data_IF_640083596967
#
_entry.id   IF_640083596967
#
_cell.length_a   1.000
_cell.length_b   1.000
_cell.length_c   1.000
_cell.angle_alpha   90.00
_cell.angle_beta   90.00
_cell.angle_gamma   90.00
#
_symmetry.space_group_name_H-M   'P 1'
#
loop_
_entity.id
_entity.type
_entity.pdbx_description
1 polymer ?
#
# COMPACT_ATOMS: atom_id res chain seq x y z
N UNK A 1 -23.76 -49.13 22.57
CA UNK A 1 -24.86 -47.92 22.48
C UNK A 1 -23.41 -46.96 22.41
N UNK A 2 -23.21 -46.49 21.04
CA UNK A 2 -22.28 -45.49 21.34
C UNK A 2 -23.39 -44.23 20.28
N UNK A 3 -23.31 -43.27 21.60
CA UNK A 3 -23.77 -41.89 21.28
C UNK A 3 -23.11 -40.93 20.29
N UNK A 4 -23.77 -41.02 18.97
CA UNK A 4 -23.27 -40.37 18.16
C UNK A 4 -23.39 -38.51 18.28
N UNK A 5 -21.85 -38.01 18.65
CA UNK A 5 -21.79 -36.40 19.16
C UNK A 5 -21.97 -35.77 17.58
N UNK A 6 -23.43 -35.33 17.32
CA UNK A 6 -23.89 -34.26 16.39
C UNK A 6 -22.55 -33.08 15.97
N UNK A 7 -21.63 -33.17 15.69
CA UNK A 7 -20.97 -31.76 15.54
C UNK A 7 -21.68 -31.01 14.43
N UNK A 8 -22.40 -29.98 15.65
CA UNK A 8 -23.80 -28.23 15.00
C UNK A 8 -22.73 -27.98 13.85
N UNK A 9 -23.59 -27.68 12.73
CA UNK A 9 -22.81 -26.94 11.58
C UNK A 9 -22.53 -25.72 12.39
N UNK A 10 -21.61 -25.33 12.04
CA UNK A 10 -20.92 -24.02 12.36
C UNK A 10 -21.56 -23.14 11.70
N UNK A 11 -22.40 -21.97 12.39
CA UNK A 11 -22.81 -20.95 11.79
C UNK A 11 -21.95 -19.85 11.40
N UNK A 12 -22.05 -20.09 9.77
CA UNK A 12 -21.45 -19.28 9.11
C UNK A 12 -21.99 -17.53 9.73
N UNK A 13 -20.94 -16.81 10.51
CA UNK A 13 -21.46 -15.11 11.09
C UNK A 13 -21.36 -14.69 9.23
N UNK A 14 -22.74 -14.14 9.29
CA UNK A 14 -23.22 -13.81 7.40
C UNK A 14 -22.40 -12.14 8.04
N UNK A 15 -21.41 -12.26 7.17
CA UNK A 15 -20.35 -10.75 7.36
C UNK A 15 -21.06 -9.99 6.26
N UNK A 16 -22.48 -9.02 6.90
CA UNK A 16 -22.05 -7.90 5.66
C UNK A 16 -21.00 -6.83 6.15
N UNK A 17 -20.74 -6.99 4.77
CA UNK A 17 -19.73 -5.80 4.53
C UNK A 17 -20.46 -4.15 3.59
N UNK A 18 -19.94 -3.17 3.81
CA UNK A 18 -20.35 -2.01 3.31
C UNK A 18 -20.43 -1.72 1.63
N UNK A 19 -21.33 -1.80 0.98
CA UNK A 19 -21.50 -1.89 0.01
C UNK A 19 -20.02 -1.56 -1.21
N UNK A 20 -19.57 -0.36 -1.06
CA UNK A 20 -18.58 0.41 -1.42
C UNK A 20 -17.41 -0.36 -1.21
N UNK A 21 -17.14 -1.07 -0.13
CA UNK A 21 -16.02 -2.57 -0.38
C UNK A 21 -16.33 -3.19 -1.04
N UNK A 22 -17.07 -3.67 -1.55
CA UNK A 22 -17.73 -5.39 -1.85
C UNK A 22 -17.87 -4.92 -3.68
N UNK A 23 -18.24 -3.31 -3.86
CA UNK A 23 -18.30 -3.28 -5.10
C UNK A 23 -16.41 -2.93 -5.99
N UNK A 24 -16.05 -2.51 -4.95
CA UNK A 24 -14.25 -2.17 -5.11
C UNK A 24 -13.57 -3.52 -5.18
N UNK A 25 -13.74 -4.50 -4.03
CA UNK A 25 -13.48 -6.10 -4.46
C UNK A 25 -13.52 -6.43 -5.39
N UNK A 26 -14.70 -6.35 -5.55
CA UNK A 26 -15.21 -7.26 -7.11
C UNK A 26 -15.09 -6.16 -8.54
N UNK A 27 -14.17 -5.45 -8.50
CA UNK A 27 -13.22 -4.20 -9.59
C UNK A 27 -14.25 -3.86 -10.31
N UNK A 28 -15.38 -3.09 -9.74
CA UNK A 28 -16.26 -2.55 -10.53
C UNK A 28 -15.79 -1.01 -10.54
N UNK A 29 -15.75 -0.49 -9.22
CA UNK A 29 -14.85 0.72 -9.21
C UNK A 29 -14.59 1.07 -7.61
N UNK A 30 -14.04 2.04 -7.65
CA UNK A 30 -13.12 2.58 -6.38
C UNK A 30 -14.31 2.86 -5.31
N UNK A 31 -13.46 3.02 -4.06
CA UNK A 31 -15.00 2.94 -2.66
C UNK A 31 -15.50 4.72 -2.70
N UNK A 32 -14.81 5.63 -3.24
CA UNK A 32 -15.61 6.49 -3.49
C UNK A 32 -16.23 6.57 -5.13
N UNK A 33 -15.63 6.02 -6.38
CA UNK A 33 -16.91 6.10 -7.13
C UNK A 33 -18.16 5.15 -7.10
N UNK A 34 -17.79 3.97 -6.24
CA UNK A 34 -18.93 2.83 -6.04
C UNK A 34 -19.94 3.91 -5.22
N UNK A 35 -19.43 5.34 -3.81
CA UNK A 35 -20.04 5.73 -2.79
C UNK A 35 -21.04 6.81 -4.26
N UNK A 36 -20.47 7.09 -4.99
CA UNK A 36 -21.03 8.24 -6.12
C UNK A 36 -22.42 7.31 -6.67
N UNK A 37 -22.16 5.98 -7.39
CA UNK A 37 -22.82 5.15 -7.64
C UNK A 37 -24.40 4.59 -7.33
N UNK A 38 -23.81 4.62 -5.73
CA UNK A 38 -24.63 4.49 -4.59
C UNK A 38 -26.12 5.61 -4.40
N UNK A 39 -24.87 6.95 -4.77
CA UNK A 39 -26.15 7.80 -4.32
C UNK A 39 -26.57 8.64 -5.91
N UNK A 40 -26.24 8.16 -6.69
CA UNK A 40 -27.16 8.16 -8.00
C UNK A 40 -28.02 6.89 -8.48
N UNK A 41 -28.25 6.35 -7.03
CA UNK A 41 -29.33 4.81 -7.64
C UNK A 41 -28.80 4.02 -7.90
N UNK A 42 -27.51 3.73 -8.99
CA UNK A 42 -27.56 2.56 -9.38
C UNK A 42 -27.38 1.44 -9.29
N UNK A 43 -27.03 1.09 -7.66
CA UNK A 43 -26.75 -0.31 -7.37
C UNK A 43 -27.85 -0.65 -6.33
N UNK A 44 -28.65 -2.06 -6.62
CA UNK A 44 -29.46 -2.60 -5.77
C UNK A 44 -28.53 -3.58 -5.45
N UNK A 45 -29.51 -3.49 -3.95
CA UNK A 45 -29.32 -5.30 -3.58
C UNK A 45 -30.74 -5.99 -2.84
N UNK A 46 -30.66 -7.18 -3.75
CA UNK A 46 -32.18 -7.70 -3.41
C UNK A 46 -33.46 -7.38 -4.30
N UNK A 47 -32.99 -6.58 -5.82
CA UNK A 47 -33.75 -5.63 -6.52
C UNK A 47 -34.51 -4.35 -5.53
N UNK A 48 -34.13 -3.90 -4.40
CA UNK A 48 -33.80 -2.66 -3.68
C UNK A 48 -32.83 -1.60 -3.67
N UNK A 49 -32.94 -0.57 -4.19
CA UNK A 49 -32.21 0.66 -4.79
C UNK A 49 -31.13 0.95 -3.04
N UNK A 50 -29.87 0.67 -3.04
CA UNK A 50 -29.52 0.91 -2.14
C UNK A 50 -29.21 1.91 -1.58
N UNK A 51 -28.56 2.38 -0.75
CA UNK A 51 -28.73 4.29 0.41
C UNK A 51 -26.92 3.97 0.42
N UNK A 52 -26.52 5.23 1.05
CA UNK A 52 -24.74 5.63 1.49
C UNK A 52 -24.93 4.93 2.79
N UNK A 53 -24.19 4.08 3.09
CA UNK A 53 -24.10 3.28 4.54
C UNK A 53 -24.43 1.82 4.43
N UNK A 54 -25.57 0.96 3.13
CA UNK A 54 -26.36 -0.30 3.67
C UNK A 54 -24.49 -0.69 3.61
N UNK A 55 -25.13 -2.60 4.16
CA UNK A 55 -24.14 -3.10 3.81
C UNK A 55 -24.82 -4.61 3.15
N UNK A 56 -24.31 -5.38 2.95
CA UNK A 56 -24.47 -6.52 1.98
C UNK A 56 -23.79 -7.56 2.33
N UNK A 57 -24.26 -9.36 2.35
CA UNK A 57 -23.33 -10.06 2.11
C UNK A 57 -23.16 -10.37 0.68
N UNK A 58 -22.02 -10.64 -0.01
CA UNK A 58 -21.65 -10.62 -1.23
C UNK A 58 -21.91 -12.20 -1.45
N UNK A 59 -22.00 -12.94 -0.67
CA UNK A 59 -21.97 -14.58 -0.92
C UNK A 59 -23.87 -15.09 -0.74
N UNK A 60 -24.54 -13.95 -0.26
CA UNK A 60 -25.79 -14.17 -0.05
C UNK A 60 -26.68 -13.66 -1.08
N UNK A 61 -26.68 -12.15 -0.88
CA UNK A 61 -27.34 -11.56 -1.25
C UNK A 61 -26.91 -10.91 -2.88
N UNK A 62 -28.17 -10.61 -3.67
CA UNK A 62 -28.13 -10.65 -5.07
C UNK A 62 -27.53 -8.44 -5.33
N UNK A 63 -26.49 -8.72 -5.60
CA UNK A 63 -26.03 -7.29 -6.16
C UNK A 63 -26.05 -6.83 -7.59
N UNK A 64 -27.01 -5.82 -8.03
CA UNK A 64 -26.29 -5.23 -8.93
C UNK A 64 -26.43 -3.94 -9.12
N UNK A 65 -25.24 -3.58 -10.50
CA UNK A 65 -25.25 -2.25 -10.74
C UNK A 65 -25.62 -2.10 -12.00
N UNK A 66 -26.48 -0.76 -12.48
CA UNK A 66 -27.24 -0.47 -13.79
C UNK A 66 -27.78 -2.08 -13.65
N UNK A 67 -28.84 -2.70 -13.29
CA UNK A 67 -29.53 -3.61 -13.66
C UNK A 67 -28.64 -5.06 -14.08
N UNK A 68 -26.92 -4.82 -13.74
CA UNK A 68 -26.06 -6.16 -13.86
C UNK A 68 -25.72 -6.32 -12.90
N UNK A 69 -25.73 -7.94 -12.98
CA UNK A 69 -25.43 -8.53 -11.23
C UNK A 69 -23.37 -8.59 -11.49
N UNK A 70 -22.96 -8.35 -10.27
CA UNK A 70 -21.09 -7.90 -10.19
C UNK A 70 -21.13 -8.98 -10.39
N UNK A 71 -19.60 -8.54 -11.19
CA UNK A 71 -18.74 -9.90 -11.77
C UNK A 71 -18.32 -10.37 -10.53
N UNK A 72 -17.58 -11.83 -10.82
CA UNK A 72 -16.87 -12.69 -9.89
C UNK A 72 -15.95 -12.10 -9.82
N UNK A 73 -15.78 -12.40 -8.19
CA UNK A 73 -14.38 -12.12 -7.57
C UNK A 73 -12.98 -12.51 -8.36
N UNK A 74 -12.04 -11.39 -8.91
CA UNK A 74 -10.97 -11.62 -9.34
C UNK A 74 -10.12 -12.12 -8.05
N UNK A 75 -9.24 -13.34 -8.71
CA UNK A 75 -7.79 -13.85 -7.80
C UNK A 75 -7.30 -12.74 -7.20
N UNK A 76 -7.03 -12.91 -6.38
CA UNK A 76 -6.08 -12.37 -5.38
C UNK A 76 -4.62 -12.35 -6.40
N UNK A 77 -3.95 -10.83 -6.44
CA UNK A 77 -2.89 -10.85 -7.12
C UNK A 77 -2.06 -10.02 -6.34
N UNK A 78 -0.91 -10.17 -6.32
CA UNK A 78 0.26 -9.29 -5.29
C UNK A 78 1.50 -9.01 -6.19
N UNK A 79 1.90 -7.99 -6.19
CA UNK A 79 2.90 -7.28 -7.05
C UNK A 79 3.33 -6.17 -6.53
N UNK A 80 4.59 -6.85 -6.63
CA UNK A 80 6.00 -5.59 -6.43
C UNK A 80 6.92 -5.23 -7.33
N UNK A 81 6.26 -3.98 -7.30
CA UNK A 81 6.81 -2.84 -8.38
C UNK A 81 8.04 -2.29 -7.91
N UNK A 82 9.34 -2.21 -9.05
CA UNK A 82 10.35 -1.18 -8.61
C UNK A 82 10.55 -0.36 -9.08
N UNK A 83 9.19 0.82 -8.59
CA UNK A 83 9.00 2.14 -9.23
C UNK A 83 9.75 3.47 -9.67
N UNK A 84 9.99 3.63 -10.37
CA UNK A 84 11.25 4.48 -11.18
C UNK A 84 10.59 6.13 -10.46
N UNK A 85 11.59 6.90 -10.68
CA UNK A 85 11.54 8.59 -10.16
C UNK A 85 10.76 9.09 -11.41
N UNK A 86 9.50 10.22 -11.44
CA UNK A 86 9.24 10.51 -12.47
C UNK A 86 7.76 10.36 -12.30
N UNK A 87 7.27 8.91 -11.88
CA UNK A 87 6.20 8.29 -11.57
C UNK A 87 5.23 8.94 -10.04
N UNK A 88 4.01 9.56 -10.08
CA UNK A 88 3.07 9.73 -9.35
C UNK A 88 2.58 8.29 -8.58
N UNK A 89 2.17 8.21 -7.57
CA UNK A 89 1.62 7.00 -6.44
C UNK A 89 0.10 7.05 -6.85
N UNK A 90 -0.35 6.76 -7.68
CA UNK A 90 -1.77 7.51 -7.76
C UNK A 90 -2.88 5.88 -9.08
N UNK A 91 -3.33 5.84 -9.05
CA UNK A 91 -4.59 5.17 -9.86
C UNK A 91 -5.11 6.23 -10.97
N UNK A 92 -5.02 7.58 -11.04
CA UNK A 92 -5.68 8.27 -11.44
C UNK A 92 -4.80 9.68 -11.34
N UNK A 93 -4.28 10.70 -12.32
CA UNK A 93 -3.56 11.57 -12.19
C UNK A 93 -4.03 12.66 -12.59
N UNK A 94 -4.90 14.03 -12.05
CA UNK A 94 -5.80 14.49 -12.78
C UNK A 94 -4.70 15.71 -13.50
N UNK A 95 -3.37 15.80 -13.73
CA UNK A 95 -2.19 16.60 -14.34
C UNK A 95 -1.99 15.83 -15.24
N UNK A 96 -2.15 14.95 -15.26
CA UNK A 96 -1.67 14.16 -17.07
C UNK A 96 -0.48 13.65 -16.68
N UNK A 97 0.49 13.63 -15.34
CA UNK A 97 1.58 13.25 -15.28
C UNK A 97 1.74 11.46 -15.03
N UNK A 98 2.66 10.86 -15.81
CA UNK A 98 3.01 9.64 -15.53
C UNK A 98 2.55 8.82 -13.96
N UNK A 99 1.52 7.75 -14.34
CA UNK A 99 1.11 7.44 -12.78
C UNK A 99 1.83 5.94 -12.92
N UNK A 100 2.28 5.21 -11.92
CA UNK A 100 3.18 3.89 -11.05
C UNK A 100 1.62 2.98 -11.39
N UNK A 101 0.97 3.25 -11.65
CA UNK A 101 -0.61 2.38 -11.81
C UNK A 101 -0.43 1.91 -13.26
N UNK A 102 0.27 2.65 -14.32
CA UNK A 102 0.29 2.19 -15.26
C UNK A 102 1.55 1.33 -16.07
N UNK A 103 2.45 1.49 -14.97
CA UNK A 103 3.52 0.62 -14.82
C UNK A 103 2.91 -1.04 -14.89
N UNK A 104 1.86 -1.13 -14.08
CA UNK A 104 1.22 -2.47 -13.33
C UNK A 104 -0.14 -3.16 -14.67
N UNK A 105 -0.46 -2.38 -15.68
CA UNK A 105 -1.28 -2.16 -16.05
C UNK A 105 -2.01 -3.64 -16.96
N UNK A 106 -0.64 -4.43 -17.29
CA UNK A 106 -0.90 -5.81 -18.13
C UNK A 106 -0.82 -6.97 -17.40
N UNK A 107 -0.82 -6.40 -15.94
CA UNK A 107 -1.12 -7.84 -14.72
C UNK A 107 -2.80 -8.23 -15.09
N UNK A 108 -3.54 -7.50 -15.73
CA UNK A 108 -4.78 -8.23 -16.45
C UNK A 108 -6.31 -8.23 -15.44
N UNK A 109 -6.02 -7.31 -14.01
CA UNK A 109 -7.06 -6.95 -13.21
C UNK A 109 -6.28 -5.50 -12.40
N UNK A 110 -7.59 -5.18 -11.82
CA UNK A 110 -7.36 -3.68 -11.33
C UNK A 110 -6.98 -4.10 -10.35
N UNK A 111 -5.72 -3.22 -9.95
CA UNK A 111 -4.81 -3.17 -8.55
C UNK A 111 -4.55 -1.43 -8.22
N UNK A 112 -4.17 -1.24 -7.06
CA UNK A 112 -4.13 -0.56 -6.47
C UNK A 112 -2.68 -0.59 -5.29
N UNK A 113 -2.44 0.36 -5.14
CA UNK A 113 -0.81 0.19 -4.74
C UNK A 113 -1.01 0.13 -3.21
N UNK A 114 -0.07 -0.28 -2.64
CA UNK A 114 -0.35 -0.59 -1.10
C UNK A 114 0.96 0.71 -0.14
N UNK A 115 0.31 1.79 0.13
CA UNK A 115 1.07 2.81 0.53
C UNK A 115 1.20 3.86 -0.74
N UNK A 116 2.19 4.66 -0.62
CA UNK A 116 3.18 5.52 -1.54
C UNK A 116 4.69 5.72 -1.57
N UNK A 117 5.21 5.91 -2.78
CA UNK A 117 6.38 6.96 -2.61
C UNK A 117 6.23 7.83 -3.55
N UNK A 118 6.87 8.98 -2.96
CA UNK A 118 6.89 10.41 -3.45
C UNK A 118 7.64 9.97 -5.64
N UNK A 119 6.75 10.92 -6.38
CA UNK A 119 7.58 11.01 -7.66
C UNK A 119 9.32 11.25 -7.83
N UNK A 120 9.56 11.97 -6.87
CA UNK A 120 11.27 11.98 -6.89
C UNK A 120 11.95 11.06 -6.18
N UNK A 121 10.69 9.52 -5.60
CA UNK A 121 11.59 8.61 -5.04
C UNK A 121 11.07 7.27 -5.58
N UNK A 122 11.96 6.36 -5.80
CA UNK A 122 12.04 5.35 -6.60
C UNK A 122 11.81 3.90 -5.91
N UNK A 123 12.13 2.77 -5.89
CA UNK A 123 12.69 1.64 -5.23
C UNK A 123 11.17 0.91 -5.24
N UNK A 124 10.95 -0.30 -4.17
CA UNK A 124 10.04 -1.03 -3.78
C UNK A 124 8.52 -0.36 -3.90
N UNK A 125 7.32 -0.60 -4.04
CA UNK A 125 5.70 -0.44 -4.49
C UNK A 125 5.01 -1.69 -4.51
N UNK A 126 4.57 -1.77 -4.11
CA UNK A 126 3.51 -3.08 -3.77
C UNK A 126 2.01 -2.59 -4.21
N UNK A 127 1.20 -3.73 -5.07
CA UNK A 127 0.26 -3.44 -5.84
C UNK A 127 -0.89 -4.72 -5.39
N UNK A 128 -2.25 -3.96 -5.30
CA UNK A 128 -3.15 -5.71 -4.76
C UNK A 128 -4.74 -5.21 -5.24
N UNK A 129 -5.20 -6.43 -5.40
CA UNK A 129 -6.28 -6.20 -5.18
C UNK A 129 -7.18 -6.58 -4.08
N UNK A 130 -6.26 -7.08 -3.18
CA UNK A 130 -6.73 -7.38 -1.38
C UNK A 130 -6.00 -6.13 -0.81
N UNK A 131 -7.76 -5.56 -0.38
CA UNK A 131 -8.05 -4.80 1.09
C UNK A 131 -7.57 -4.97 2.28
N UNK A 132 -7.63 -6.76 2.42
CA UNK A 132 -7.19 -6.61 3.92
C UNK A 132 -5.72 -7.01 4.00
N UNK A 133 -4.82 -7.08 2.73
CA UNK A 133 -3.67 -7.13 2.80
C UNK A 133 -3.35 -5.92 2.61
N UNK A 134 -3.82 -5.27 1.70
CA UNK A 134 -3.22 -3.56 1.53
C UNK A 134 -3.64 -2.88 3.10
N UNK A 135 -4.28 -3.29 4.02
CA UNK A 135 -4.50 -2.65 5.21
C UNK A 135 -3.92 -2.95 6.05
N UNK A 136 -3.45 -4.48 5.96
CA UNK A 136 -2.18 -4.38 7.38
C UNK A 136 -1.13 -4.16 7.20
N UNK A 137 -0.91 -3.96 5.68
CA UNK A 137 0.90 -3.22 5.30
C UNK A 137 0.96 -1.61 5.90
N UNK A 138 -0.85 -1.23 5.72
CA UNK A 138 -0.99 0.62 5.62
C UNK A 138 -0.98 0.78 6.66
N UNK A 139 -1.52 0.21 7.71
CA UNK A 139 -2.49 0.14 9.26
C UNK A 139 -1.01 0.89 9.99
N UNK A 140 -1.76 2.36 10.68
CA UNK A 140 -0.18 2.40 11.36
C UNK A 140 0.05 1.71 12.95
N UNK A 141 -1.30 0.66 13.26
CA UNK A 141 -0.82 -0.12 14.29
C UNK A 141 0.12 -1.31 14.42
N UNK A 142 0.33 -1.58 12.49
CA UNK A 142 1.34 -2.99 12.44
C UNK A 142 2.75 -2.56 12.28
N UNK A 143 2.89 -1.04 12.40
CA UNK A 143 4.35 -0.59 12.17
C UNK A 143 5.27 -1.57 11.59
N UNK A 144 4.37 -1.58 9.99
CA UNK A 144 5.64 -2.10 8.99
C UNK A 144 6.66 -1.26 8.74
N UNK A 145 7.98 -2.23 9.30
CA UNK A 145 9.01 -1.14 8.60
C UNK A 145 9.59 -1.30 7.36
N UNK A 146 10.45 0.11 6.82
CA UNK A 146 9.94 0.70 5.69
C UNK A 146 12.24 0.98 5.56
N UNK A 147 12.43 0.36 4.60
CA UNK A 147 14.24 0.12 4.57
C UNK A 147 14.58 1.26 3.23
N UNK A 148 15.00 2.50 3.31
CA UNK A 148 15.51 3.23 2.50
C UNK A 148 17.08 3.40 2.29
N UNK A 149 17.69 2.67 0.65
CA UNK A 149 18.58 3.30 0.74
C UNK A 149 18.89 5.06 0.49
N UNK A 150 19.55 5.87 1.04
CA UNK A 150 19.78 7.39 0.91
C UNK A 150 20.55 7.79 0.76
N UNK A 151 21.03 8.67 -0.33
CA UNK A 151 22.53 9.27 -1.29
C UNK A 151 22.13 10.66 -0.52
N UNK A 152 23.27 11.50 0.23
CA UNK A 152 23.29 12.58 0.40
C UNK A 152 23.76 13.71 0.41
N UNK A 153 24.14 14.83 -0.11
CA UNK A 153 25.44 15.73 0.54
C UNK A 153 25.18 16.30 1.29
N UNK A 154 26.14 17.26 1.69
CA UNK A 154 26.23 17.98 3.03
C UNK A 154 26.93 17.01 3.86
N UNK A 155 27.23 15.78 4.53
CA UNK A 155 27.40 15.16 5.10
C UNK A 155 28.62 15.43 5.22
N UNK A 156 28.36 15.38 7.08
CA UNK A 156 29.60 15.50 7.97
C UNK A 156 29.78 14.95 8.99
N UNK A 157 31.23 13.78 9.15
CA UNK A 157 31.44 12.88 10.29
C UNK A 157 30.36 13.43 11.60
N UNK A 158 29.73 12.05 11.86
CA UNK A 158 28.81 12.08 13.03
C UNK A 158 27.63 12.78 12.76
N UNK A 159 27.19 12.99 11.64
CA UNK A 159 25.44 13.93 11.20
C UNK A 159 24.75 12.11 11.47
N UNK A 160 25.14 10.82 10.84
CA UNK A 160 24.72 9.78 11.31
C UNK A 160 23.65 9.97 12.72
N UNK A 161 24.59 10.03 13.70
CA UNK A 161 23.98 10.65 15.53
C UNK A 161 22.89 11.64 15.11
N UNK A 162 22.90 12.51 14.74
CA UNK A 162 21.63 13.31 14.26
C UNK A 162 20.19 13.09 13.99
N UNK A 163 20.70 12.10 12.68
CA UNK A 163 19.40 11.54 12.66
C UNK A 163 18.90 10.35 13.56
N UNK A 164 19.74 9.70 14.38
CA UNK A 164 19.37 8.63 14.68
C UNK A 164 18.58 9.26 15.96
N UNK A 165 18.56 10.53 16.37
CA UNK A 165 17.79 11.59 17.54
C UNK A 165 16.47 11.66 17.14
N UNK A 166 15.73 11.57 18.51
CA UNK A 166 14.10 11.64 17.89
C UNK A 166 14.30 13.39 17.18
N UNK A 167 13.30 13.25 15.98
CA UNK A 167 13.03 14.51 15.40
C UNK A 167 11.58 15.08 15.22
N UNK A 168 10.88 16.14 15.46
CA UNK A 168 9.55 16.47 15.39
C UNK A 168 9.17 17.18 14.62
N UNK A 169 8.41 16.27 13.64
CA UNK A 169 8.14 17.20 12.07
C UNK A 169 6.47 17.61 12.47
N UNK A 170 6.12 18.58 12.04
CA UNK A 170 4.40 19.32 12.34
C UNK A 170 4.05 18.84 13.67
N UNK A 171 4.54 19.28 14.82
CA UNK A 171 4.13 19.19 16.02
C UNK A 171 3.95 17.32 16.49
N UNK A 172 5.06 16.71 15.87
CA UNK A 172 4.74 15.43 16.33
C UNK A 172 6.15 14.80 16.05
N UNK A 173 6.38 14.16 17.34
CA UNK A 173 7.83 13.64 17.62
C UNK A 173 7.79 11.97 16.77
N UNK A 174 9.16 11.73 15.83
CA UNK A 174 9.03 10.50 15.29
C UNK A 174 9.64 9.69 15.86
N UNK A 175 9.47 8.78 15.67
CA UNK A 175 10.39 7.51 16.55
C UNK A 175 11.91 7.56 16.12
N UNK A 176 12.81 7.53 16.59
CA UNK A 176 14.00 7.26 16.31
C UNK A 176 14.27 6.00 15.27
N UNK A 177 14.71 6.63 13.90
CA UNK A 177 15.38 5.34 12.85
C UNK A 177 16.22 4.90 13.11
N UNK A 178 16.67 3.82 12.41
CA UNK A 178 17.41 2.62 12.63
C UNK A 178 18.31 3.65 11.49
N UNK A 179 19.33 3.85 11.88
CA UNK A 179 20.72 4.47 10.63
C UNK A 179 21.68 3.30 10.76
N UNK A 180 22.05 3.41 9.26
CA UNK A 180 23.68 2.42 9.41
C UNK A 180 24.40 3.16 7.79
N UNK A 181 25.18 3.70 8.00
CA UNK A 181 26.11 4.31 7.12
C UNK A 181 27.12 3.45 6.41
N UNK A 182 26.40 3.27 5.19
CA UNK A 182 27.20 2.84 4.02
C UNK A 182 28.74 2.92 3.32
N UNK A 183 28.48 4.13 3.03
CA UNK A 183 29.89 4.84 2.15
C UNK A 183 29.98 6.33 2.58
N UNK A 184 30.91 6.77 3.17
CA UNK A 184 30.84 8.19 2.64
C UNK A 184 32.18 9.04 2.26
N UNK A 185 32.12 10.04 1.71
CA UNK A 185 33.05 10.45 0.31
C UNK A 185 33.29 11.84 0.47
N UNK A 186 34.34 12.58 0.95
CA UNK A 186 33.99 14.22 1.41
C UNK A 186 32.79 14.30 1.89
N UNK A 187 31.35 15.21 1.53
CA UNK A 187 30.54 16.28 1.45
C UNK A 187 29.29 14.94 1.02
N UNK A 188 29.46 13.77 0.62
CA UNK A 188 28.55 12.94 0.82
C UNK A 188 28.69 11.47 1.31
N UNK A 189 27.68 11.03 1.24
CA UNK A 189 27.15 9.35 1.75
C UNK A 189 26.05 9.08 1.34
N UNK A 190 26.21 7.87 1.51
CA UNK A 190 25.04 6.81 1.43
C UNK A 190 24.92 6.36 3.08
N UNK A 191 23.43 6.01 3.35
CA UNK A 191 23.40 5.43 4.59
C UNK A 191 21.91 4.18 3.94
N UNK A 192 21.44 3.36 4.80
CA UNK A 192 19.94 2.88 5.05
C UNK A 192 19.36 3.06 6.39
N UNK A 193 18.56 3.69 6.13
CA UNK A 193 17.58 4.54 7.03
C UNK A 193 16.04 3.90 7.08
N UNK A 194 15.91 2.92 8.32
CA UNK A 194 14.80 2.17 8.57
C UNK A 194 13.90 2.91 9.24
N UNK A 195 12.86 3.11 8.79
CA UNK A 195 11.63 4.35 9.67
C UNK A 195 10.17 3.39 9.92
N UNK A 196 9.73 3.10 10.94
CA UNK A 196 8.55 2.20 11.56
C UNK A 196 7.27 2.83 10.51
N UNK A 197 7.26 4.21 10.70
CA UNK A 197 6.42 4.92 10.29
C UNK A 197 6.26 5.72 8.65
N UNK A 198 5.32 5.91 8.22
CA UNK A 198 5.53 6.42 6.48
C UNK A 198 4.93 8.29 6.67
N UNK A 199 5.25 8.72 7.14
CA UNK A 199 5.05 10.17 7.00
C UNK A 199 5.50 11.45 5.77
N UNK A 200 4.87 12.41 5.46
CA UNK A 200 4.83 13.03 4.16
C UNK A 200 6.40 13.50 3.98
N UNK A 201 7.31 13.23 3.04
CA UNK A 201 8.45 12.71 2.92
C UNK A 201 9.76 12.85 4.48
N UNK A 202 9.27 11.96 5.17
CA UNK A 202 9.58 11.85 6.58
C UNK A 202 11.45 11.67 5.97
N UNK A 203 11.97 10.94 5.48
CA UNK A 203 13.80 10.62 5.97
C UNK A 203 14.13 11.57 5.24
N UNK A 204 13.68 12.54 3.79
CA UNK A 204 14.10 13.70 3.35
C UNK A 204 14.02 14.90 4.56
N UNK A 205 12.94 14.81 5.07
CA UNK A 205 12.89 15.68 6.02
C UNK A 205 14.03 15.97 7.23
N UNK A 206 13.89 14.41 7.42
CA UNK A 206 14.94 14.30 8.66
C UNK A 206 16.46 14.39 8.32
N UNK A 207 17.03 14.00 7.17
CA UNK A 207 18.14 14.27 6.13
C UNK A 207 18.24 15.90 6.57
N UNK A 208 17.38 16.69 6.20
CA UNK A 208 17.47 18.39 6.18
C UNK A 208 17.68 18.61 7.87
N UNK A 209 16.78 18.10 8.18
CA UNK A 209 17.44 18.60 9.54
C UNK A 209 18.31 18.20 10.36
N UNK A 210 19.30 17.63 10.03
CA UNK A 210 20.51 16.96 10.05
C UNK A 210 21.59 17.54 9.21
N UNK A 211 21.26 18.60 8.04
CA UNK A 211 21.73 19.39 7.57
C UNK A 211 22.20 18.69 6.54
N UNK A 212 21.76 17.72 5.84
CA UNK A 212 22.03 16.77 4.83
C UNK A 212 21.05 16.91 3.37
N UNK A 213 21.40 17.53 2.40
CA UNK A 213 20.21 17.32 1.27
C UNK A 213 20.08 15.79 0.21
N UNK A 214 19.08 14.98 0.63
CA UNK A 214 19.06 13.97 0.12
C UNK A 214 18.68 13.84 -1.72
N UNK A 215 19.82 13.62 -2.31
CA UNK A 215 19.60 13.88 -3.72
C UNK A 215 19.07 12.07 -4.04
N UNK A 216 19.05 11.19 -4.64
CA UNK A 216 18.74 10.05 -4.07
C UNK A 216 17.87 8.89 -3.04
N UNK A 217 16.69 8.82 -3.11
CA UNK A 217 16.17 7.96 -2.41
C UNK A 217 15.52 6.78 -2.76
N UNK A 218 15.38 5.49 -2.49
CA UNK A 218 15.34 4.56 -3.28
C UNK A 218 14.96 3.15 -1.81
N UNK A 219 13.60 2.68 -2.10
CA UNK A 219 12.93 1.99 -0.78
C UNK A 219 13.31 0.90 -1.43
N UNK A 220 14.25 -0.06 -0.70
CA UNK A 220 14.41 -1.08 -1.19
C UNK A 220 14.54 -2.35 -0.14
N UNK A 221 13.61 -2.18 1.25
CA UNK A 221 13.04 -3.18 1.63
C UNK A 221 11.80 -2.78 2.45
N UNK A 222 10.50 -3.52 2.55
CA UNK A 222 9.40 -3.26 2.96
C UNK A 222 9.35 -4.56 3.81
N UNK A 223 8.71 -4.69 5.47
CA UNK A 223 8.61 -5.74 6.26
C UNK A 223 9.90 -6.51 5.80
N UNK A 224 9.43 -7.91 5.45
CA UNK A 224 10.36 -9.14 5.21
C UNK A 224 10.76 -8.79 3.71
N UNK A 225 10.05 -8.13 3.14
CA UNK A 225 9.82 -7.98 2.16
C UNK A 225 10.87 -7.39 1.37
N UNK A 226 12.29 -7.84 0.43
CA UNK A 226 13.62 -7.11 -0.29
C UNK A 226 12.98 -6.68 -2.06
N UNK A 227 13.09 -5.52 -2.28
CA UNK A 227 13.59 -5.62 -3.88
C UNK A 227 14.47 -6.11 -4.97
N UNK A 228 15.43 -6.89 -4.11
CA UNK A 228 16.43 -7.79 -4.71
C UNK A 228 17.01 -7.03 -5.97
N UNK A 229 17.08 -7.75 -7.05
CA UNK A 229 17.62 -7.61 -8.24
C UNK A 229 16.06 -7.16 -9.45
N UNK A 230 14.89 -6.51 -9.08
CA UNK A 230 14.41 -6.59 -9.91
C UNK A 230 14.77 -4.91 -10.49
N UNK A 231 14.75 -5.18 -12.12
CA UNK A 231 14.98 -4.18 -12.55
C UNK A 231 14.22 -2.82 -12.58
N UNK A 232 14.68 -1.19 -13.02
CA UNK A 232 13.77 -0.43 -12.39
C UNK A 232 12.63 -0.43 -13.57
N UNK A 233 11.50 -0.18 -13.23
CA UNK A 233 10.30 0.30 -13.94
C UNK A 233 9.63 -1.28 -14.41
N UNK A 234 10.14 -2.53 -13.64
CA UNK A 234 9.78 -4.11 -14.12
C UNK A 234 9.06 -4.38 -12.47
N UNK A 235 7.87 -5.03 -12.84
CA UNK A 235 7.59 -5.58 -12.01
C UNK A 235 7.24 -6.90 -11.48
N UNK A 236 6.79 -7.82 -11.16
CA UNK A 236 7.11 -9.32 -10.61
C UNK A 236 5.49 -9.43 -9.55
N UNK A 237 4.84 -10.57 -9.88
CA UNK A 237 4.08 -11.34 -8.83
C UNK A 237 5.02 -11.55 -7.11
N UNK A 238 4.68 -11.48 -6.33
CA UNK A 238 5.10 -12.04 -4.89
C UNK A 238 4.87 -13.59 -5.28
N UNK A 239 5.50 -14.64 -4.45
CA UNK A 239 5.39 -15.92 -4.23
C UNK A 239 4.35 -15.87 -2.65
N UNK A 240 4.20 -17.30 -2.60
CA UNK A 240 3.15 -17.58 -1.90
C UNK A 240 4.11 -17.20 -0.19
N UNK A 241 4.90 -17.46 -0.63
CA UNK A 241 5.56 -17.55 1.01
C UNK A 241 6.15 -15.99 0.83
N UNK A 242 6.72 -14.93 0.18
CA UNK A 242 6.64 -13.45 0.60
C UNK A 242 5.36 -13.05 1.03
N UNK A 243 4.35 -13.61 0.33
CA UNK A 243 2.49 -12.95 1.01
C UNK A 243 2.36 -13.61 2.30
N UNK A 244 2.79 -14.75 2.79
CA UNK A 244 2.74 -14.95 3.66
C UNK A 244 3.76 -14.44 5.46
N UNK A 245 4.89 -14.28 5.00
CA UNK A 245 5.69 -13.37 5.54
C UNK A 245 5.19 -12.07 5.32
N UNK A 246 4.38 -11.70 4.77
CA UNK A 246 3.94 -10.11 4.99
C UNK A 246 2.65 -10.01 5.95
N UNK A 247 1.61 -10.75 6.19
CA UNK A 247 0.10 -11.15 6.13
C UNK A 247 1.17 -11.46 8.21
#
# INVERSE_FOLDING_TARGET
MRGDVGIAPYERQYMKERLQKILSARGVASRRKAEEMIQAGLVTVNGIVANLGDTADADTDTIAVNGKPLPEQSQYVYILLNKPRGYVTTLSDEKGRPDAASLVSDCGVRVYPVGRLDMDSEGLLLFTNDGEFANSLMHPKHEVNKTYQTWVRGYVPGAEKALARPITLDGYTIRPPKIVLQKAEGDKARFLITIHEGRNRQVRRMCQAAGMEVTRLRRVKEGSLSLGDLPLGKWRYLTEAEVSALK
#
